data_IF_339580816549
#
_entry.id   IF_339580816549
#
_cell.length_a   1.000
_cell.length_b   1.000
_cell.length_c   1.000
_cell.angle_alpha   90.00
_cell.angle_beta   90.00
_cell.angle_gamma   90.00
#
_symmetry.space_group_name_H-M   'P 1'
#
loop_
_entity.id
_entity.type
_entity.pdbx_description
1 polymer ?
#
# COMPACT_ATOMS: atom_id res chain seq x y z
N UNK A 1 -13.59 -1.36 -6.07
CA UNK A 1 -13.17 -2.48 -6.10
C UNK A 1 -12.50 -2.91 -4.83
N UNK A 2 -12.57 -4.12 -3.77
CA UNK A 2 -12.35 -4.53 -3.14
C UNK A 2 -10.91 -4.79 -2.87
N UNK A 3 -9.98 -5.54 -4.24
CA UNK A 3 -8.43 -4.71 -3.82
C UNK A 3 -7.78 -3.43 -3.64
N UNK A 4 -8.43 -3.51 -4.65
CA UNK A 4 -8.08 -1.27 -4.61
C UNK A 4 -8.18 -0.84 -3.82
N UNK A 5 -9.52 -0.64 -2.52
CA UNK A 5 -9.71 -0.45 -0.92
C UNK A 5 -8.66 -0.91 -0.11
N UNK A 6 -8.36 -2.08 -0.48
CA UNK A 6 -7.85 -2.83 0.66
C UNK A 6 -6.22 -2.61 0.47
N UNK A 7 -5.86 -2.41 -0.44
CA UNK A 7 -4.49 -2.05 -0.90
C UNK A 7 -4.14 -0.45 -1.00
N UNK A 8 -5.16 0.47 -0.99
CA UNK A 8 -5.03 1.72 -0.78
C UNK A 8 -5.12 1.98 1.09
N UNK A 9 -6.12 0.95 1.71
CA UNK A 9 -5.40 1.80 3.40
C UNK A 9 -4.54 1.19 3.71
N UNK A 10 -4.00 -0.27 3.14
CA UNK A 10 -2.87 -1.05 3.80
C UNK A 10 -1.60 0.32 3.63
N UNK A 11 -1.71 0.52 1.99
CA UNK A 11 -0.63 1.73 1.43
C UNK A 11 -0.12 3.26 2.44
N UNK A 12 -1.38 2.98 3.25
CA UNK A 12 -1.44 4.63 3.61
C UNK A 12 -0.90 3.73 5.38
N UNK A 13 -1.70 2.97 5.89
CA UNK A 13 -2.11 2.70 7.54
C UNK A 13 -0.84 1.58 7.97
N UNK A 14 0.07 0.69 6.54
CA UNK A 14 0.82 -0.14 7.31
C UNK A 14 2.18 0.69 6.97
N UNK A 15 2.43 1.59 6.14
CA UNK A 15 3.59 2.54 5.95
C UNK A 15 4.56 2.87 7.32
N UNK A 16 6.24 2.57 7.13
CA UNK A 16 6.56 2.86 8.94
C UNK A 16 6.53 4.57 9.02
N UNK A 17 6.52 4.73 7.80
CA UNK A 17 6.02 6.56 7.66
C UNK A 17 4.99 7.17 6.94
N UNK A 18 4.97 8.30 7.37
CA UNK A 18 3.90 9.11 6.65
C UNK A 18 4.00 8.69 5.03
N UNK A 19 2.96 9.50 3.86
CA UNK A 19 3.07 9.40 2.46
C UNK A 19 3.57 10.31 1.95
N UNK A 20 3.59 11.33 2.49
CA UNK A 20 4.86 12.37 2.14
C UNK A 20 6.38 12.34 2.77
N UNK A 21 6.49 11.56 3.49
CA UNK A 21 7.63 11.76 4.45
C UNK A 21 8.92 11.86 3.35
N UNK A 22 10.12 12.49 3.86
CA UNK A 22 11.05 12.89 3.00
C UNK A 22 12.38 11.94 3.61
N UNK A 23 12.17 10.85 4.50
CA UNK A 23 12.53 9.67 5.11
C UNK A 23 12.56 8.71 3.97
N UNK A 24 12.50 8.54 2.93
CA UNK A 24 12.24 7.52 1.92
C UNK A 24 13.11 6.07 2.27
N UNK A 25 13.70 6.35 2.57
CA UNK A 25 14.99 5.26 3.32
C UNK A 25 14.42 4.38 4.30
N UNK A 26 12.75 5.00 5.48
CA UNK A 26 12.62 4.77 6.05
C UNK A 26 11.52 3.97 5.99
N UNK A 27 10.97 4.61 4.86
CA UNK A 27 9.34 3.26 4.05
C UNK A 27 9.28 2.17 4.16
N UNK A 28 8.80 1.47 4.24
CA UNK A 28 8.16 -0.45 4.43
C UNK A 28 6.69 -0.28 5.07
N UNK A 29 6.58 -1.52 4.59
CA UNK A 29 5.52 -2.35 4.28
C UNK A 29 5.71 -2.84 6.60
N UNK A 30 5.26 -2.48 7.44
CA UNK A 30 4.76 -3.11 8.78
C UNK A 30 4.14 -4.13 9.07
N UNK A 31 4.29 -5.38 8.78
CA UNK A 31 4.16 -6.49 8.86
C UNK A 31 3.08 -6.82 9.71
N UNK A 32 3.21 -5.89 11.11
CA UNK A 32 2.36 -6.31 12.32
C UNK A 32 1.17 -5.48 12.15
N UNK A 33 1.02 -4.65 11.49
CA UNK A 33 0.04 -3.60 11.34
C UNK A 33 -0.75 -4.16 10.15
N UNK A 34 0.10 -5.06 9.24
CA UNK A 34 -0.50 -5.43 8.03
C UNK A 34 -1.55 -6.74 8.63
N UNK A 35 -1.32 -7.54 9.27
CA UNK A 35 -1.17 -8.68 9.76
C UNK A 35 -2.52 -7.96 10.72
N UNK A 36 -2.56 -7.34 11.34
CA UNK A 36 -4.15 -6.76 12.21
C UNK A 36 -5.32 -6.04 11.71
N UNK A 37 -4.64 -5.34 10.14
CA UNK A 37 -5.42 -5.09 9.67
C UNK A 37 -6.12 -5.81 8.35
N UNK A 38 -5.52 -7.09 8.33
CA UNK A 38 -5.85 -7.95 7.20
C UNK A 38 -7.03 -8.57 8.24
N UNK A 39 -6.70 -9.13 9.50
CA UNK A 39 -7.96 -9.70 10.60
C UNK A 39 -8.81 -9.14 10.69
N UNK A 40 -8.95 -7.80 10.75
CA UNK A 40 -10.38 -7.37 10.90
C UNK A 40 -10.94 -6.98 9.49
N UNK A 41 -10.24 -6.96 8.14
CA UNK A 41 -10.75 -6.45 7.03
C UNK A 41 -11.82 -8.10 6.76
N UNK A 42 -10.36 -9.45 6.52
CA UNK A 42 -11.48 -10.47 6.61
C UNK A 42 -12.31 -11.28 7.34
N UNK A 43 -12.48 -10.45 8.37
CA UNK A 43 -13.37 -11.27 9.78
C UNK A 43 -15.26 -11.08 9.06
N UNK A 44 -15.09 -9.76 8.47
CA UNK A 44 -16.86 -9.64 8.39
C UNK A 44 -16.92 -9.86 6.90
N UNK A 45 -15.66 -10.23 6.06
CA UNK A 45 -15.95 -9.97 4.33
C UNK A 45 -15.24 -11.69 3.68
N UNK A 46 -14.51 -12.39 4.75
CA UNK A 46 -14.13 -13.44 4.27
C UNK A 46 -15.21 -14.40 3.15
N UNK A 47 -16.08 -14.63 3.89
CA UNK A 47 -17.43 -15.75 2.93
C UNK A 47 -17.77 -14.89 2.00
N UNK A 48 -17.43 -13.56 1.51
CA UNK A 48 -18.26 -12.78 0.34
C UNK A 48 -17.56 -12.27 -0.57
N UNK A 49 -15.76 -13.24 -0.30
CA UNK A 49 -14.97 -12.98 -1.57
C UNK A 49 -14.74 -14.07 -2.11
N UNK A 50 -14.37 -14.07 -3.43
CA UNK A 50 -13.79 -15.56 -3.99
C UNK A 50 -11.97 -15.62 -3.51
N UNK A 51 -11.68 -16.93 -3.80
CA UNK A 51 -10.34 -17.49 -3.53
C UNK A 51 -9.14 -16.66 -3.97
N UNK A 52 -9.55 -16.16 -5.52
CA UNK A 52 -8.28 -15.10 -6.33
C UNK A 52 -8.56 -13.65 -6.03
N UNK A 53 -9.72 -13.38 -5.23
CA UNK A 53 -9.49 -11.89 -4.58
C UNK A 53 -9.36 -12.00 -3.15
N UNK A 54 -9.35 -13.00 -2.25
CA UNK A 54 -8.44 -12.95 -1.30
C UNK A 54 -6.93 -13.21 -1.52
N UNK A 55 -6.74 -14.24 -2.52
CA UNK A 55 -5.04 -14.58 -3.21
C UNK A 55 -4.20 -12.92 -3.61
N UNK A 56 -5.12 -12.74 -3.91
CA UNK A 56 -4.13 -11.25 -4.70
C UNK A 56 -4.52 -10.07 -3.93
N UNK A 57 -5.02 -9.47 -2.47
CA UNK A 57 -5.18 -8.49 -1.77
C UNK A 57 -3.55 -8.25 -1.15
N UNK A 58 -3.07 -9.22 -0.89
CA UNK A 58 -1.30 -8.53 -1.12
C UNK A 58 -0.32 -7.98 -2.41
N UNK A 59 -0.80 -7.91 -3.56
CA UNK A 59 -0.68 -8.08 -4.66
C UNK A 59 -1.57 -6.12 -5.07
N UNK A 60 -2.20 -6.13 -4.61
CA UNK A 60 -3.36 -4.87 -4.53
C UNK A 60 -2.40 -3.63 -4.36
N UNK A 61 -1.74 -4.46 -2.68
CA UNK A 61 -0.88 -3.37 -2.16
C UNK A 61 0.09 -2.98 -3.03
N UNK A 62 0.82 -3.40 -3.13
CA UNK A 62 1.94 -3.78 -4.30
C UNK A 62 1.63 -2.52 -5.07
N UNK A 63 1.04 -2.84 -6.30
CA UNK A 63 0.04 -2.07 -7.65
C UNK A 63 -0.18 -1.03 -6.79
N UNK A 64 -1.05 -0.47 -5.78
CA UNK A 64 -1.74 0.93 -5.32
C UNK A 64 -0.34 1.69 -5.05
N UNK A 65 1.02 1.29 -4.40
CA UNK A 65 1.76 1.95 -4.12
C UNK A 65 2.30 2.11 -5.25
N UNK A 66 2.87 1.29 -6.57
CA UNK A 66 3.85 1.61 -7.72
C UNK A 66 2.74 3.16 -8.57
N UNK A 67 1.56 2.65 -8.51
CA UNK A 67 0.55 3.81 -8.96
C UNK A 67 0.80 4.90 -8.84
N UNK A 68 0.47 4.97 -7.18
CA UNK A 68 0.26 6.58 -6.69
C UNK A 68 1.76 6.74 -6.69
N UNK A 69 2.97 6.52 -6.70
CA UNK A 69 4.30 6.62 -7.27
C UNK A 69 4.38 7.56 -8.42
N UNK A 70 3.75 6.67 -9.72
CA UNK A 70 3.74 7.16 -10.81
C UNK A 70 2.68 8.52 -10.76
N UNK A 71 1.59 8.48 -10.21
CA UNK A 71 0.63 9.78 -10.56
C UNK A 71 1.25 10.89 -10.19
N UNK A 72 2.31 10.72 -8.75
CA UNK A 72 2.47 11.62 -8.11
C UNK A 72 4.13 12.22 -8.90
N UNK A 73 4.46 11.59 -9.53
CA UNK A 73 5.49 11.60 -9.96
C UNK A 73 5.22 12.62 -11.70
N UNK A 74 4.52 11.83 -11.77
CA UNK A 74 3.99 12.71 -13.72
C UNK A 74 3.08 14.08 -12.97
N UNK A 75 2.49 13.95 -12.01
CA UNK A 75 2.13 15.59 -11.46
C UNK A 75 2.94 16.86 -11.51
N UNK A 76 4.25 15.83 -10.72
CA UNK A 76 5.75 16.59 -10.60
C UNK A 76 5.81 17.15 -11.83
N UNK A 77 6.34 16.30 -12.56
CA UNK A 77 6.22 16.60 -13.93
C UNK A 77 6.23 17.68 -14.92
N UNK A 78 4.52 17.69 -14.36
CA UNK A 78 3.61 18.64 -15.62
C UNK A 78 3.41 20.10 -14.55
N UNK A 79 3.99 19.99 -13.44
CA UNK A 79 3.94 21.34 -12.69
C UNK A 79 3.01 21.76 -11.31
N UNK A 80 2.48 20.22 -11.52
CA UNK A 80 1.84 20.24 -10.04
C UNK A 80 0.17 20.27 -10.06
N UNK A 81 -0.68 20.11 -11.70
CA UNK A 81 -1.41 20.63 -11.46
C UNK A 81 -3.08 19.73 -10.68
N UNK A 82 -2.70 18.67 -10.21
CA UNK A 82 -3.74 17.76 -9.75
C UNK A 82 -3.88 17.63 -7.96
N UNK A 83 -2.32 17.35 -7.37
CA UNK A 83 -2.61 17.10 -6.27
C UNK A 83 -2.01 18.66 -5.30
N UNK A 84 -2.75 18.62 -4.39
CA UNK A 84 -2.63 19.62 -3.56
C UNK A 84 -1.08 19.92 -2.67
N UNK A 85 -0.77 20.79 -3.26
CA UNK A 85 1.39 20.82 -2.43
C UNK A 85 1.15 21.54 -1.38
N UNK A 86 2.14 21.34 -0.97
CA UNK A 86 2.65 22.27 0.15
C UNK A 86 3.70 23.40 0.20
N UNK A 87 4.53 22.51 -0.77
CA UNK A 87 5.92 22.90 -0.93
C UNK A 87 6.45 22.77 -2.49
N UNK A 88 7.25 23.04 -3.05
CA UNK A 88 7.60 22.68 -4.34
C UNK A 88 7.86 21.51 -5.06
N UNK A 89 8.65 20.81 -4.17
CA UNK A 89 8.90 19.30 -4.60
C UNK A 89 7.80 18.11 -3.84
N UNK A 90 6.92 18.63 -3.00
CA UNK A 90 6.03 18.21 -2.48
C UNK A 90 5.73 16.44 -3.11
N UNK A 91 4.89 16.93 -4.22
CA UNK A 91 5.40 15.77 -5.47
C UNK A 91 6.11 14.25 -5.70
N UNK A 92 7.08 15.48 -5.52
CA UNK A 92 8.53 14.52 -5.77
C UNK A 92 8.73 13.45 -4.53
N UNK A 93 8.90 14.01 -2.73
CA UNK A 93 8.80 13.59 -2.04
C UNK A 93 7.64 12.49 -1.67
N UNK A 94 6.66 12.16 -2.58
CA UNK A 94 5.78 11.66 -2.33
C UNK A 94 5.59 10.30 -3.29
N UNK A 95 6.30 10.65 -4.57
CA UNK A 95 6.65 9.97 -5.31
C UNK A 95 8.05 8.82 -4.75
N UNK A 96 8.90 9.05 -4.37
CA UNK A 96 10.03 8.66 -3.77
C UNK A 96 9.27 7.65 -2.88
N UNK A 97 8.88 8.23 -1.56
CA UNK A 97 8.19 7.67 -0.61
C UNK A 97 7.24 6.33 -1.10
N UNK A 98 6.55 6.43 -1.94
CA UNK A 98 5.66 5.51 -2.61
C UNK A 98 6.28 4.19 -2.92
N UNK A 99 7.88 4.59 -4.03
CA UNK A 99 7.99 3.74 -4.75
C UNK A 99 9.21 3.15 -3.57
N UNK A 100 9.41 3.74 -2.85
CA UNK A 100 10.46 3.05 -1.81
C UNK A 100 9.56 2.01 -0.60
N UNK A 101 8.08 2.40 -0.25
CA UNK A 101 7.60 1.65 0.63
C UNK A 101 6.91 0.28 -0.96
N UNK A 102 6.88 0.83 -2.07
CA UNK A 102 6.68 -0.45 -3.20
C UNK A 102 7.97 -1.71 -3.14
N UNK A 103 9.21 -1.48 -3.29
CA UNK A 103 9.58 -2.04 -3.28
C UNK A 103 10.27 -2.94 -1.63
N UNK A 104 9.86 -2.17 -0.64
CA UNK A 104 9.74 -3.20 0.50
C UNK A 104 8.58 -4.12 0.81
N UNK A 105 7.43 -3.51 -0.11
CA UNK A 105 6.48 -4.79 -0.06
C UNK A 105 6.60 -5.59 -1.56
N UNK A 106 7.74 -5.57 -2.28
CA UNK A 106 7.98 -6.89 -3.16
C UNK A 106 8.93 -7.62 -2.71
N UNK A 107 9.74 -6.83 -1.70
CA UNK A 107 10.40 -8.26 -0.89
C UNK A 107 10.13 -8.43 -0.21
N UNK A 108 8.88 -8.43 0.45
CA UNK A 108 8.72 -8.87 1.54
C UNK A 108 6.92 -9.69 1.39
N UNK A 109 6.97 -10.02 -0.57
CA UNK A 109 5.47 -10.48 -0.58
C UNK A 109 5.36 -11.60 -0.25
N UNK A 110 5.88 -12.75 -0.17
CA UNK A 110 5.63 -13.91 -0.21
C UNK A 110 5.15 -13.71 1.78
N UNK A 111 5.86 -12.87 2.57
CA UNK A 111 5.08 -12.60 3.82
C UNK A 111 4.06 -12.32 3.89
N UNK A 112 3.97 -11.40 3.10
CA UNK A 112 2.36 -10.64 2.56
C UNK A 112 1.70 -11.50 2.81
N UNK A 113 1.80 -12.53 1.31
CA UNK A 113 0.55 -13.49 1.17
C UNK A 113 0.37 -14.59 1.86
N UNK A 114 1.77 -15.07 3.22
CA UNK A 114 1.34 -15.89 4.39
C UNK A 114 0.48 -15.56 5.11
N UNK A 115 0.50 -14.16 5.05
CA UNK A 115 -0.08 -13.80 6.53
C UNK A 115 -1.78 -13.29 6.36
N UNK A 116 -1.96 -12.90 4.63
CA UNK A 116 -3.15 -13.26 4.55
C UNK A 116 -4.01 -14.47 4.81
N UNK A 117 -3.17 -15.68 3.99
CA UNK A 117 -3.58 -17.24 4.20
C UNK A 117 -3.87 -17.51 5.76
N UNK A 118 -2.80 -17.09 6.54
CA UNK A 118 -3.13 -17.51 8.11
C UNK A 118 -3.79 -16.92 8.68
N UNK A 119 -4.51 -15.42 8.33
CA UNK A 119 -5.93 -14.59 9.07
C UNK A 119 -6.96 -15.18 8.30
N UNK A 120 -7.02 -15.76 6.75
CA UNK A 120 -8.02 -16.32 6.34
C UNK A 120 -8.75 -17.61 7.22
N UNK A 121 -7.33 -18.35 7.64
CA UNK A 121 -7.99 -19.83 8.30
C UNK A 121 -8.43 -19.34 9.25
N UNK A 122 -7.98 -18.39 10.05
CA UNK A 122 -8.12 -17.70 11.57
C UNK A 122 -9.98 -17.59 11.39
N UNK A 123 -10.39 -17.40 9.97
CA UNK A 123 -11.76 -16.61 10.12
C UNK A 123 -12.50 -17.71 10.50
#
# INVERSE_FOLDING_TARGET
LVGHDFGDAIRFAANYVEEDSPHADQAGINLDIFRTFTQGFLKPTAHALTELEIATLPLSCLVLACELSVRFLDDYLLGDPYFKINYPSHNLVRARCQIALAKDMLAKMEQMEQIVQECLHAC
#
